data_IF_962587721624
#
_entry.id   IF_962587721624
#
_cell.length_a   1.000
_cell.length_b   1.000
_cell.length_c   1.000
_cell.angle_alpha   90.00
_cell.angle_beta   90.00
_cell.angle_gamma   90.00
#
_symmetry.space_group_name_H-M   'P 1'
#
loop_
_entity.id
_entity.type
_entity.pdbx_description
1 polymer ?
#
# COMPACT_ATOMS: atom_id res chain seq x y z
N UNK A 1 14.76 6.30 -16.02
CA UNK A 1 14.28 6.97 -14.50
C UNK A 1 14.67 5.83 -13.51
N UNK A 2 14.02 4.27 -13.91
CA UNK A 2 14.53 3.13 -12.87
C UNK A 2 16.01 3.12 -12.97
N UNK A 3 16.86 3.05 -13.72
CA UNK A 3 18.38 3.22 -13.96
C UNK A 3 19.18 3.79 -13.13
N UNK A 4 18.80 5.55 -13.40
CA UNK A 4 19.55 6.42 -13.48
C UNK A 4 18.92 7.49 -12.86
N UNK A 5 18.08 7.51 -12.49
CA UNK A 5 17.30 8.75 -11.77
C UNK A 5 17.74 9.13 -10.27
N UNK A 6 18.48 10.31 -10.12
CA UNK A 6 18.97 10.28 -8.72
C UNK A 6 20.02 9.60 -8.16
N UNK A 7 20.85 8.54 -9.16
CA UNK A 7 22.18 7.48 -8.90
C UNK A 7 23.38 8.53 -9.20
N UNK A 8 23.54 9.30 -9.94
CA UNK A 8 24.50 10.13 -9.90
C UNK A 8 24.74 11.97 -9.55
N UNK A 9 25.69 12.06 -9.05
CA UNK A 9 25.85 13.44 -9.14
C UNK A 9 26.20 14.43 -9.90
N UNK A 10 25.20 15.33 -10.23
CA UNK A 10 25.21 16.09 -11.35
C UNK A 10 26.65 16.89 -11.16
N UNK A 11 27.35 17.17 -12.24
CA UNK A 11 28.69 17.50 -12.65
C UNK A 11 28.62 18.95 -12.44
N UNK A 12 27.38 19.48 -13.65
CA UNK A 12 27.15 20.76 -13.51
C UNK A 12 26.56 21.66 -12.14
N UNK A 13 26.35 21.18 -11.43
CA UNK A 13 26.05 21.65 -10.19
C UNK A 13 27.65 21.66 -9.33
N UNK A 14 28.47 20.84 -9.55
CA UNK A 14 29.78 21.20 -8.93
C UNK A 14 30.43 21.96 -9.01
N UNK A 15 30.13 22.21 -10.77
CA UNK A 15 30.48 23.97 -11.29
C UNK A 15 29.65 24.82 -10.82
N UNK A 16 28.89 24.57 -10.01
CA UNK A 16 28.12 25.95 -10.66
C UNK A 16 27.01 26.62 -11.19
N UNK A 17 26.99 25.75 -12.33
CA UNK A 17 26.55 25.94 -14.06
C UNK A 17 25.42 25.09 -14.09
N UNK A 18 24.52 24.62 -12.85
CA UNK A 18 23.27 23.68 -13.13
C UNK A 18 21.93 24.73 -12.87
N UNK A 19 21.30 24.90 -13.68
CA UNK A 19 20.25 25.84 -14.02
C UNK A 19 18.87 25.18 -13.55
N UNK A 20 18.91 23.49 -13.17
CA UNK A 20 17.78 22.84 -12.68
C UNK A 20 17.89 22.89 -11.34
N UNK A 21 18.98 23.02 -10.36
CA UNK A 21 18.82 23.37 -9.40
C UNK A 21 17.57 23.88 -8.55
N UNK A 22 17.05 24.74 -9.03
CA UNK A 22 15.89 25.96 -8.59
C UNK A 22 15.08 26.50 -9.73
N UNK A 23 14.01 25.40 -10.00
CA UNK A 23 13.55 24.79 -9.33
C UNK A 23 13.80 23.44 -9.25
N UNK A 24 13.94 22.36 -8.34
CA UNK A 24 14.80 21.33 -8.20
C UNK A 24 14.40 19.99 -9.06
N UNK A 25 14.48 20.45 -10.39
CA UNK A 25 14.72 19.84 -11.89
C UNK A 25 15.29 18.71 -12.11
N UNK A 26 16.45 18.95 -11.60
CA UNK A 26 17.67 18.35 -12.38
C UNK A 26 18.00 17.01 -11.71
N UNK A 27 17.48 16.04 -13.06
CA UNK A 27 17.74 14.23 -13.25
C UNK A 27 18.60 13.29 -12.22
N UNK A 28 20.04 14.53 -11.76
CA UNK A 28 21.42 14.20 -11.33
C UNK A 28 20.52 14.64 -9.84
N UNK A 29 21.64 13.66 -8.99
CA UNK A 29 21.55 14.23 -7.33
C UNK A 29 22.79 15.42 -6.95
N UNK A 30 22.33 16.72 -6.38
CA UNK A 30 23.62 17.65 -5.66
C UNK A 30 24.19 17.79 -4.87
N UNK A 31 23.03 17.34 -3.43
CA UNK A 31 23.25 16.50 -1.94
C UNK A 31 23.19 14.97 -1.94
N UNK A 32 24.28 14.65 -1.30
CA UNK A 32 24.32 13.38 -0.81
C UNK A 32 23.20 12.70 -0.28
N UNK A 33 21.89 13.38 0.64
CA UNK A 33 20.44 13.23 1.05
C UNK A 33 19.60 12.78 -0.08
N UNK A 34 20.12 13.28 -1.66
CA UNK A 34 19.14 13.36 -2.53
C UNK A 34 19.80 12.32 -3.44
N UNK A 35 20.72 11.65 -3.03
CA UNK A 35 21.61 10.28 -3.90
C UNK A 35 20.03 9.03 -3.25
N UNK A 36 20.20 8.40 -4.66
CA UNK A 36 19.16 7.57 -4.87
C UNK A 36 20.03 6.12 -5.20
N UNK A 37 19.65 4.38 -4.57
CA UNK A 37 20.55 3.63 -4.83
C UNK A 37 19.36 2.98 -5.73
N UNK A 38 20.25 2.57 -6.72
CA UNK A 38 19.55 1.57 -7.94
C UNK A 38 18.64 0.27 -7.62
N UNK A 39 17.48 0.18 -7.56
CA UNK A 39 16.81 -0.99 -7.15
C UNK A 39 17.89 -1.61 -8.25
N UNK A 40 18.12 -3.05 -8.05
CA UNK A 40 18.15 -4.08 -8.64
C UNK A 40 17.67 -5.06 -8.72
N UNK A 41 16.80 -6.43 -9.15
CA UNK A 41 16.42 -7.63 -8.78
C UNK A 41 17.73 -8.56 -9.04
N UNK A 42 17.91 -9.55 -8.22
CA UNK A 42 19.20 -10.20 -8.51
C UNK A 42 18.70 -11.37 -9.02
N UNK A 43 19.94 -12.47 -9.26
CA UNK A 43 19.27 -13.84 -10.05
C UNK A 43 18.70 -14.33 -8.88
N UNK A 44 18.47 -14.69 -8.34
CA UNK A 44 18.05 -15.25 -6.94
C UNK A 44 16.48 -14.60 -6.55
N UNK A 45 16.21 -13.28 -7.15
CA UNK A 45 14.52 -13.17 -7.30
C UNK A 45 14.40 -11.96 -6.74
N UNK A 46 15.28 -12.01 -5.25
CA UNK A 46 15.12 -10.81 -3.80
C UNK A 46 15.44 -9.48 -4.77
N UNK A 47 15.20 -8.61 -4.18
CA UNK A 47 15.65 -6.75 -4.37
C UNK A 47 17.52 -6.83 -3.98
N UNK A 48 17.89 -6.07 -4.35
CA UNK A 48 19.20 -5.14 -3.59
C UNK A 48 18.70 -4.60 -2.44
N UNK A 49 17.53 -3.99 -2.12
CA UNK A 49 17.32 -3.65 -1.08
C UNK A 49 15.57 -4.03 -1.01
N UNK A 50 14.98 -3.98 0.50
CA UNK A 50 13.59 -3.80 0.49
C UNK A 50 12.72 -2.75 -0.13
N UNK A 51 11.55 -2.77 -0.51
CA UNK A 51 10.44 -1.80 -1.39
C UNK A 51 9.98 -1.07 0.10
N UNK A 52 9.87 -1.45 1.06
CA UNK A 52 9.26 -1.81 2.40
C UNK A 52 9.50 -1.20 4.11
N UNK A 53 10.79 -1.57 4.16
CA UNK A 53 11.80 -1.99 5.09
C UNK A 53 12.31 -0.73 5.41
N UNK A 54 12.50 0.69 5.87
CA UNK A 54 13.30 1.41 6.12
C UNK A 54 14.47 0.83 7.06
N UNK A 55 15.82 1.54 6.47
CA UNK A 55 16.77 1.96 7.80
C UNK A 55 16.53 2.59 8.61
N UNK A 56 17.09 1.77 9.72
CA UNK A 56 17.03 2.97 11.27
C UNK A 56 18.27 3.64 11.26
N UNK A 57 19.54 3.11 10.49
CA UNK A 57 20.44 4.09 10.71
C UNK A 57 21.39 4.59 9.56
N UNK A 58 20.02 5.43 8.42
CA UNK A 58 20.69 6.22 7.41
C UNK A 58 20.29 7.44 7.85
N UNK A 59 21.02 8.41 7.74
CA UNK A 59 21.01 9.42 8.43
C UNK A 59 20.39 10.39 7.36
N UNK A 60 19.57 11.08 7.37
CA UNK A 60 18.70 11.86 6.50
C UNK A 60 19.25 13.31 6.16
N UNK A 61 20.10 13.94 6.99
CA UNK A 61 20.64 15.06 6.77
C UNK A 61 21.96 14.83 5.90
N UNK A 62 22.91 13.99 6.48
CA UNK A 62 23.93 13.72 5.63
C UNK A 62 24.01 13.37 4.36
N UNK A 63 23.05 12.33 4.26
CA UNK A 63 22.63 11.10 3.45
C UNK A 63 23.66 10.06 3.17
N UNK A 64 24.20 9.51 4.56
CA UNK A 64 24.92 8.66 4.85
C UNK A 64 24.72 7.63 5.55
N UNK A 65 25.15 6.17 5.35
CA UNK A 65 24.62 4.50 6.08
C UNK A 65 25.79 4.45 6.10
N UNK A 66 25.67 3.54 7.64
CA UNK A 66 27.08 3.05 7.92
C UNK A 66 27.37 1.61 7.00
N UNK A 67 26.25 0.97 6.75
CA UNK A 67 26.07 -0.09 5.86
C UNK A 67 26.42 0.40 3.88
N UNK A 68 26.07 1.48 3.47
CA UNK A 68 26.84 2.03 2.49
C UNK A 68 25.52 1.79 1.67
N UNK A 69 25.88 1.55 0.04
CA UNK A 69 25.29 0.73 -0.87
C UNK A 69 24.99 -0.63 -0.74
N UNK A 70 25.74 -1.67 0.57
CA UNK A 70 25.41 -2.43 0.52
C UNK A 70 23.96 -2.91 1.65
N UNK A 71 23.44 -1.80 1.77
CA UNK A 71 21.98 -2.11 3.11
C UNK A 71 20.80 -2.83 2.55
N UNK A 72 20.82 -3.92 3.30
CA UNK A 72 19.53 -4.41 2.83
C UNK A 72 18.13 -3.62 2.70
N UNK A 73 18.71 -2.45 3.56
CA UNK A 73 16.69 -2.05 3.96
C UNK A 73 16.58 -0.59 3.00
N UNK A 74 15.52 0.44 2.79
CA UNK A 74 15.37 1.02 2.02
C UNK A 74 15.63 2.40 2.84
N UNK A 75 16.45 3.58 2.20
CA UNK A 75 16.95 4.52 3.01
C UNK A 75 16.01 5.95 2.64
N UNK A 76 15.41 6.71 3.65
CA UNK A 76 14.58 7.97 3.44
C UNK A 76 15.34 9.01 3.00
N UNK A 77 15.51 8.78 1.48
CA UNK A 77 16.40 9.89 0.62
C UNK A 77 15.36 11.03 0.70
N UNK A 78 15.48 12.28 0.24
CA UNK A 78 14.88 13.53 0.06
C UNK A 78 14.04 13.28 -1.14
N UNK A 79 12.45 13.33 -0.19
CA UNK A 79 11.77 13.02 -1.52
C UNK A 79 11.23 11.96 -1.65
N UNK A 80 11.80 11.26 -0.99
CA UNK A 80 11.67 9.34 -0.71
C UNK A 80 11.71 8.60 -1.88
N UNK A 81 12.91 8.88 -2.67
CA UNK A 81 12.76 8.52 -3.90
C UNK A 81 13.54 7.52 -4.36
N UNK A 82 14.08 6.98 -3.32
CA UNK A 82 14.37 5.10 -2.89
C UNK A 82 13.07 4.57 -3.31
N UNK A 83 12.15 4.42 -2.71
CA UNK A 83 10.86 4.09 -2.90
C UNK A 83 9.77 4.29 -3.80
N UNK A 84 9.68 5.24 -4.29
CA UNK A 84 8.93 5.99 -5.60
C UNK A 84 9.27 5.27 -6.81
N UNK A 85 10.96 5.78 -6.54
CA UNK A 85 11.78 4.77 -7.92
C UNK A 85 11.86 3.42 -7.70
N UNK A 86 11.49 2.66 -6.66
CA UNK A 86 11.74 1.71 -6.66
C UNK A 86 10.84 0.33 -8.06
N UNK A 87 11.40 -0.66 -8.55
CA UNK A 87 11.23 -1.40 -9.20
C UNK A 87 9.42 -2.01 -9.01
N UNK A 88 9.42 -1.91 -7.77
CA UNK A 88 7.69 -2.11 -7.07
C UNK A 88 6.91 -1.16 -7.16
N UNK A 89 7.39 -0.01 -7.71
CA UNK A 89 5.81 0.65 -7.33
C UNK A 89 6.07 2.24 -8.09
N UNK A 90 7.14 2.38 -8.85
CA UNK A 90 7.26 3.57 -9.85
C UNK A 90 6.11 3.27 -11.15
N UNK A 91 5.38 4.00 -10.98
CA UNK A 91 4.43 4.22 -12.13
C UNK A 91 3.34 3.06 -11.91
N UNK A 92 3.30 2.35 -11.15
CA UNK A 92 2.85 0.95 -10.74
C UNK A 92 1.01 1.36 -11.02
N UNK A 93 0.58 2.68 -10.52
CA UNK A 93 -0.36 3.26 -10.18
C UNK A 93 -0.78 4.75 -11.37
N UNK A 94 -1.77 5.14 -11.41
CA UNK A 94 -2.44 6.31 -11.81
C UNK A 94 -2.07 7.52 -10.93
N UNK A 95 -1.82 8.89 -11.70
CA UNK A 95 -1.56 9.86 -10.72
C UNK A 95 -2.96 10.43 -10.53
N UNK A 96 -3.26 10.59 -9.10
CA UNK A 96 -4.38 11.79 -8.56
C UNK A 96 -4.49 13.29 -9.49
N UNK A 97 -3.45 13.47 -9.73
CA UNK A 97 -3.14 15.09 -10.12
C UNK A 97 -3.03 14.93 -11.73
N UNK A 98 -3.38 16.17 -12.28
CA UNK A 98 -3.85 16.11 -13.55
C UNK A 98 -2.57 16.73 -14.03
N UNK A 99 -2.80 16.42 -15.44
CA UNK A 99 -1.48 16.73 -16.63
C UNK A 99 -1.70 17.72 -17.01
N UNK A 100 -0.62 18.92 -17.26
CA UNK A 100 -0.16 20.28 -18.11
C UNK A 100 -0.89 19.87 -19.67
N UNK A 101 -1.00 21.01 -20.40
CA UNK A 101 -1.22 21.02 -21.78
C UNK A 101 0.54 19.83 -22.77
N UNK A 102 1.29 20.01 -22.18
CA UNK A 102 2.89 19.21 -22.11
C UNK A 102 2.96 17.87 -22.10
N UNK A 103 1.98 17.02 -20.86
CA UNK A 103 1.83 15.59 -20.68
C UNK A 103 2.42 15.60 -19.61
N UNK A 104 3.22 16.78 -18.56
CA UNK A 104 3.39 16.83 -17.34
C UNK A 104 3.08 17.11 -15.75
N UNK A 105 3.15 16.01 -15.10
CA UNK A 105 2.48 16.43 -13.75
C UNK A 105 2.49 17.77 -13.01
N UNK A 106 1.02 18.51 -12.68
CA UNK A 106 1.00 19.70 -12.35
C UNK A 106 1.76 20.02 -11.40
N UNK A 107 1.91 18.81 -10.37
CA UNK A 107 2.73 18.69 -9.32
C UNK A 107 3.94 18.63 -8.91
N UNK A 108 4.51 17.73 -9.91
CA UNK A 108 5.39 16.82 -9.67
C UNK A 108 6.39 17.05 -11.07
N UNK A 109 5.87 18.02 -12.07
CA UNK A 109 6.59 17.95 -13.15
C UNK A 109 6.81 16.98 -14.02
N UNK A 110 8.34 16.49 -14.65
CA UNK A 110 8.64 15.63 -15.53
C UNK A 110 9.19 14.13 -14.82
N UNK A 111 9.20 14.61 -13.28
CA UNK A 111 9.70 13.32 -12.23
C UNK A 111 8.70 13.16 -11.58
N UNK A 112 7.14 12.84 -11.76
CA UNK A 112 5.95 12.25 -11.30
C UNK A 112 6.53 10.35 -11.27
N UNK A 113 6.32 10.38 -10.08
CA UNK A 113 6.64 8.58 -9.99
C UNK A 113 5.16 8.03 -10.01
N UNK A 114 3.92 8.43 -10.67
CA UNK A 114 3.09 7.90 -10.76
C UNK A 114 2.60 8.40 -12.62
N UNK A 115 1.87 7.36 -12.75
CA UNK A 115 1.47 7.39 -14.21
C UNK A 115 0.25 8.34 -14.58
N UNK A 116 0.75 8.87 -15.82
CA UNK A 116 -0.20 9.81 -16.35
C UNK A 116 -1.23 9.32 -17.73
N UNK A 117 -0.98 8.18 -18.19
CA UNK A 117 -1.60 7.28 -19.07
C UNK A 117 -1.69 6.13 -18.97
N UNK A 118 -2.40 5.07 -19.47
CA UNK A 118 -2.51 3.89 -19.69
C UNK A 118 -1.00 3.30 -20.05
N UNK A 119 -0.17 4.25 -21.25
CA UNK A 119 1.13 3.67 -21.60
C UNK A 119 1.92 4.18 -20.69
N UNK A 120 1.89 4.75 -19.96
CA UNK A 120 2.94 5.11 -19.38
C UNK A 120 2.54 4.14 -17.68
N UNK A 121 1.81 3.60 -17.59
CA UNK A 121 1.51 2.58 -16.20
C UNK A 121 2.07 0.79 -16.67
N UNK A 122 2.88 0.84 -15.56
CA UNK A 122 3.78 -0.20 -15.73
C UNK A 122 2.99 -1.18 -14.69
N UNK A 123 3.29 -2.57 -14.71
CA UNK A 123 2.95 -3.98 -14.13
C UNK A 123 3.89 -4.02 -12.99
N UNK A 124 3.65 -4.11 -11.71
CA UNK A 124 4.94 -4.02 -10.59
C UNK A 124 6.01 -5.10 -10.79
N UNK A 125 7.23 -4.81 -10.32
CA UNK A 125 7.67 -6.05 -9.52
C UNK A 125 8.17 -6.80 -8.56
N UNK A 126 7.73 -7.99 -8.29
CA UNK A 126 7.69 -8.73 -6.98
C UNK A 126 9.23 -9.10 -7.03
N UNK A 127 9.46 -8.98 -5.32
CA UNK A 127 10.46 -10.16 -4.55
C UNK A 127 10.39 -11.82 -5.13
N UNK A 128 10.69 -12.78 -4.55
CA UNK A 128 10.65 -14.06 -4.83
C UNK A 128 9.83 -14.46 -3.78
N UNK A 129 10.08 -14.07 -2.51
CA UNK A 129 9.51 -14.08 -1.43
C UNK A 129 8.22 -13.55 -1.04
N UNK A 130 7.73 -12.48 -1.80
CA UNK A 130 6.75 -11.87 -2.04
C UNK A 130 5.44 -12.27 -3.10
N UNK A 131 6.07 -13.23 -4.18
CA UNK A 131 5.66 -13.98 -5.22
C UNK A 131 4.94 -15.52 -4.38
N UNK A 132 6.02 -16.23 -3.72
CA UNK A 132 5.78 -16.98 -3.32
C UNK A 132 4.38 -17.17 -1.97
N UNK A 133 4.76 -15.67 -1.31
CA UNK A 133 3.27 -15.70 -1.13
C UNK A 133 2.14 -15.09 -1.50
N UNK A 134 2.59 -14.67 -2.98
CA UNK A 134 1.16 -14.31 -3.80
C UNK A 134 0.32 -15.72 -4.36
N UNK A 135 1.26 -16.49 -4.87
CA UNK A 135 1.00 -17.79 -5.30
C UNK A 135 0.75 -18.55 -4.29
N UNK A 136 1.03 -19.26 -3.12
CA UNK A 136 0.27 -19.29 -2.34
C UNK A 136 -1.09 -18.85 -1.76
N UNK A 137 -1.37 -18.21 -1.84
CA UNK A 137 -2.50 -17.25 -1.60
C UNK A 137 -3.67 -17.63 -3.21
N UNK A 138 -2.33 -17.54 -4.37
CA UNK A 138 -3.56 -18.22 -5.49
C UNK A 138 -3.35 -19.60 -5.84
N UNK A 139 -2.66 -20.50 -5.25
CA UNK A 139 -3.26 -22.14 -4.63
C UNK A 139 -4.47 -21.91 -3.88
N UNK A 140 -4.62 -21.19 -3.24
CA UNK A 140 -5.98 -21.61 -2.26
C UNK A 140 -7.00 -20.74 -3.21
N UNK A 141 -6.98 -20.04 -4.29
CA UNK A 141 -8.55 -20.21 -4.94
C UNK A 141 -8.40 -21.21 -5.80
N UNK A 142 -7.04 -21.98 -6.25
CA UNK A 142 -7.36 -23.04 -7.05
C UNK A 142 -7.78 -24.49 -6.62
N UNK A 143 -7.36 -24.68 -4.82
CA UNK A 143 -7.92 -25.97 -4.48
C UNK A 143 -9.57 -25.90 -4.35
N UNK A 144 -10.44 -24.98 -4.46
CA UNK A 144 -11.93 -25.06 -3.91
C UNK A 144 -12.53 -25.68 -5.17
N UNK A 145 -12.16 -25.84 -6.15
CA UNK A 145 -12.34 -26.67 -7.33
C UNK A 145 -12.58 -27.91 -7.56
N UNK A 146 -11.67 -28.41 -6.91
CA UNK A 146 -10.99 -30.15 -6.55
C UNK A 146 -10.95 -30.40 -5.08
N UNK A 147 -11.45 -31.35 -4.47
CA UNK A 147 -11.59 -32.28 -3.57
C UNK A 147 -12.50 -32.33 -1.91
N UNK A 148 -13.59 -32.17 -2.23
CA UNK A 148 -14.46 -33.12 -1.66
C UNK A 148 -13.57 -35.03 -1.56
N UNK A 149 -13.00 -34.79 -0.92
CA UNK A 149 -12.94 -36.27 -0.22
C UNK A 149 -11.45 -36.61 0.72
N UNK A 150 -11.80 -37.13 1.65
CA UNK A 150 -11.02 -38.17 2.70
C UNK A 150 -9.80 -37.35 3.29
N UNK A 151 -9.80 -37.24 4.45
CA UNK A 151 -8.67 -37.18 5.34
C UNK A 151 -7.44 -38.36 5.35
N UNK A 152 -6.45 -37.27 5.81
CA UNK A 152 -5.29 -38.17 6.82
C UNK A 152 -4.33 -37.35 7.30
N UNK A 153 -4.22 -37.64 8.67
CA UNK A 153 -3.28 -37.29 9.65
C UNK A 153 -1.99 -37.69 9.36
N UNK A 154 -1.20 -36.59 9.65
CA UNK A 154 0.10 -36.66 10.30
C UNK A 154 0.66 -35.33 10.16
N UNK A 155 1.37 -34.42 11.58
CA UNK A 155 1.57 -35.54 12.75
C UNK A 155 2.46 -34.59 13.48
N UNK A 156 2.29 -34.61 14.36
CA UNK A 156 3.18 -33.81 15.34
C UNK A 156 4.68 -33.03 15.00
N UNK A 157 4.86 -31.25 15.53
CA UNK A 157 5.66 -30.89 16.49
C UNK A 157 6.34 -29.69 16.62
N UNK A 158 5.08 -28.89 17.82
CA UNK A 158 6.04 -27.72 18.81
C UNK A 158 6.01 -26.39 18.09
N UNK A 159 4.49 -26.12 17.83
CA UNK A 159 4.73 -24.12 17.70
C UNK A 159 3.02 -23.59 17.75
N UNK A 160 3.43 -23.53 19.29
CA UNK A 160 1.82 -22.90 19.73
C UNK A 160 1.91 -21.54 19.79
N UNK A 161 2.87 -20.95 18.78
CA UNK A 161 2.31 -19.52 18.67
C UNK A 161 2.14 -18.61 17.47
N UNK A 162 2.68 -20.00 16.21
CA UNK A 162 2.18 -19.22 14.71
C UNK A 162 1.24 -20.16 14.46
N UNK A 163 0.56 -21.32 14.89
CA UNK A 163 -0.56 -21.78 14.18
C UNK A 163 -2.10 -20.53 14.48
N UNK A 164 -1.84 -19.93 16.05
CA UNK A 164 -2.34 -19.10 16.35
C UNK A 164 -2.65 -17.81 15.04
N UNK A 165 -1.49 -17.41 14.91
CA UNK A 165 -1.53 -16.18 13.46
C UNK A 165 -2.14 -16.75 12.41
N UNK A 166 -1.70 -18.14 12.11
CA UNK A 166 -1.60 -18.63 10.73
C UNK A 166 -3.30 -18.56 11.01
N UNK A 167 -3.79 -19.31 11.73
CA UNK A 167 -5.08 -19.45 12.16
C UNK A 167 -6.09 -18.12 11.76
N UNK A 168 -5.86 -16.85 12.29
CA UNK A 168 -6.40 -15.86 11.63
C UNK A 168 -6.32 -15.18 10.35
N UNK A 169 -5.05 -15.76 10.23
CA UNK A 169 -4.55 -15.46 8.53
C UNK A 169 -5.53 -16.00 7.41
N UNK A 170 -6.13 -17.19 7.98
CA UNK A 170 -6.96 -17.86 7.06
C UNK A 170 -8.36 -17.55 6.57
N UNK A 171 -8.90 -16.69 7.70
CA UNK A 171 -9.95 -16.28 8.03
C UNK A 171 -10.18 -15.34 7.32
N UNK A 172 -9.44 -14.19 7.25
CA UNK A 172 -9.58 -12.96 6.41
C UNK A 172 -9.50 -12.67 4.85
N UNK A 173 -9.87 -14.50 4.48
CA UNK A 173 -10.11 -14.91 3.49
C UNK A 173 -11.50 -14.86 2.66
N UNK A 174 -12.52 -15.43 4.36
CA UNK A 174 -13.95 -15.31 3.98
C UNK A 174 -14.64 -13.67 4.33
N UNK A 175 -15.11 -14.03 3.21
CA UNK A 175 -15.86 -12.54 3.27
C UNK A 175 -16.97 -11.79 4.27
N UNK A 176 -17.58 -12.89 5.29
CA UNK A 176 -17.85 -12.75 6.22
C UNK A 176 -16.89 -12.42 8.00
N UNK A 177 -15.79 -13.10 7.52
CA UNK A 177 -15.15 -12.80 8.44
C UNK A 177 -13.93 -11.03 8.80
N UNK A 178 -14.38 -11.16 6.93
CA UNK A 178 -13.61 -9.52 7.05
C UNK A 178 -14.77 -8.57 7.50
N UNK A 179 -16.18 -8.83 7.02
CA UNK A 179 -17.60 -7.82 7.48
C UNK A 179 -16.91 -7.71 9.10
N UNK A 180 -16.86 -9.03 9.75
CA UNK A 180 -16.97 -9.01 11.66
C UNK A 180 -16.00 -8.01 12.15
N UNK A 181 -14.62 -7.80 11.35
CA UNK A 181 -13.53 -7.96 12.15
C UNK A 181 -12.75 -6.84 11.46
N UNK A 182 -12.94 -6.20 10.00
CA UNK A 182 -12.05 -5.15 9.24
C UNK A 182 -11.87 -4.24 10.23
N UNK A 183 -10.58 -3.67 10.09
CA UNK A 183 -10.82 -2.16 10.90
C UNK A 183 -11.60 -1.94 12.44
N UNK A 184 -12.09 -2.52 12.91
CA UNK A 184 -12.72 -2.97 14.46
C UNK A 184 -11.88 -2.60 15.71
N UNK A 185 -10.37 -3.44 15.57
CA UNK A 185 -9.20 -3.19 16.53
C UNK A 185 -7.96 -1.99 16.01
N UNK A 186 -7.61 -1.75 17.17
CA UNK A 186 -6.79 -0.99 17.27
C UNK A 186 -4.90 -1.95 16.59
N UNK A 187 -4.33 -1.26 15.57
CA UNK A 187 -2.97 -2.40 14.91
C UNK A 187 -1.95 -2.31 16.00
N UNK A 188 -1.72 -3.20 16.78
CA UNK A 188 -0.97 -3.80 17.31
C UNK A 188 0.54 -4.18 17.11
N UNK A 189 0.61 -3.61 15.04
CA UNK A 189 1.99 -3.68 14.42
C UNK A 189 2.46 -2.83 14.91
N UNK A 190 3.80 -1.92 15.52
CA UNK A 190 4.40 -0.76 15.24
C UNK A 190 4.66 -0.23 14.18
N UNK A 191 4.08 1.32 13.96
CA UNK A 191 3.31 2.21 12.87
C UNK A 191 4.14 2.26 11.62
N UNK A 192 5.45 1.47 12.12
CA UNK A 192 6.74 1.52 10.84
C UNK A 192 6.49 0.27 10.11
N UNK A 193 5.39 -0.78 10.60
CA UNK A 193 5.93 -1.98 9.93
C UNK A 193 4.16 -2.13 9.67
N UNK A 194 3.59 -1.91 10.34
CA UNK A 194 2.01 -2.11 9.14
C UNK A 194 2.16 -0.47 7.84
N UNK A 195 1.70 -1.47 6.50
CA UNK A 195 1.67 -0.82 5.49
C UNK A 195 -0.07 0.17 5.94
N UNK A 196 0.36 1.23 6.34
CA UNK A 196 -0.78 1.64 6.84
C UNK A 196 -1.76 1.84 5.48
N UNK A 197 -3.07 1.45 5.46
CA UNK A 197 -4.15 1.34 4.10
C UNK A 197 -4.81 0.13 4.19
N UNK A 198 -5.21 0.04 3.00
CA UNK A 198 -6.35 -1.09 2.66
C UNK A 198 -5.76 -2.25 3.36
N UNK A 199 -4.22 -2.51 3.17
CA UNK A 199 -3.72 -3.95 3.31
C UNK A 199 -4.07 -4.74 4.89
N UNK A 200 -4.31 -3.51 5.67
CA UNK A 200 -3.79 -4.12 7.28
C UNK A 200 -5.12 -4.05 7.99
N UNK A 201 -5.98 -5.21 8.46
CA UNK A 201 -6.93 -5.31 8.48
C UNK A 201 -7.40 -4.76 9.83
N UNK A 202 -6.41 -3.80 10.50
CA UNK A 202 -6.73 -3.15 12.01
C UNK A 202 -6.19 -1.78 11.68
N UNK A 203 -7.16 -0.60 12.67
CA UNK A 203 -7.30 0.19 12.41
C UNK A 203 -5.80 1.18 13.26
N UNK A 204 -5.47 2.36 12.24
CA UNK A 204 -4.70 2.92 13.21
C UNK A 204 -4.99 4.09 13.54
N UNK A 205 -5.73 5.18 12.93
CA UNK A 205 -6.29 6.34 12.87
C UNK A 205 -7.70 6.41 12.87
N UNK A 206 -8.57 7.15 14.01
CA UNK A 206 -10.27 6.92 13.99
C UNK A 206 -10.98 7.35 12.66
N UNK A 207 -9.98 7.94 11.96
CA UNK A 207 -11.11 8.15 10.60
C UNK A 207 -10.44 7.18 9.96
N UNK A 208 -9.61 5.66 10.39
CA UNK A 208 -9.71 4.36 9.23
C UNK A 208 -10.22 3.66 10.70
N UNK A 209 -11.21 4.02 11.58
CA UNK A 209 -11.73 3.20 12.26
C UNK A 209 -13.27 2.48 12.02
N UNK A 210 -13.06 1.55 12.36
CA UNK A 210 -14.85 0.95 12.18
C UNK A 210 -15.60 0.30 12.90
N UNK A 211 -16.82 0.97 13.48
CA UNK A 211 -17.85 0.60 14.17
C UNK A 211 -18.02 -1.11 14.05
N UNK A 212 -17.72 -1.80 14.93
CA UNK A 212 -18.59 -3.47 14.60
C UNK A 212 -19.75 -3.17 14.09
N UNK A 213 -20.19 -3.95 13.18
CA UNK A 213 -21.94 -4.00 12.81
C UNK A 213 -22.74 -4.69 13.94
N UNK A 214 -21.89 -5.51 14.47
CA UNK A 214 -22.57 -7.11 15.34
C UNK A 214 -23.09 -5.67 16.87
N UNK A 215 -22.08 -4.72 16.72
CA UNK A 215 -22.30 -4.51 18.06
C UNK A 215 -23.11 -2.77 18.14
N UNK A 216 -22.81 -2.06 17.19
CA UNK A 216 -23.29 -1.08 16.84
C UNK A 216 -24.16 -1.14 15.43
N UNK A 217 -25.78 -0.95 15.71
CA UNK A 217 -26.38 -1.20 14.34
C UNK A 217 -26.61 -0.25 14.17
N UNK A 218 -25.70 1.01 13.35
CA UNK A 218 -26.13 1.79 12.77
C UNK A 218 -26.58 1.40 11.20
N UNK A 219 -27.93 2.47 10.96
CA UNK A 219 -28.87 1.77 9.88
C UNK A 219 -28.84 2.69 8.83
N UNK A 220 -27.82 3.41 8.31
CA UNK A 220 -27.76 3.79 6.96
C UNK A 220 -26.39 3.80 6.51
N UNK A 221 -25.99 3.03 4.79
CA UNK A 221 -25.65 3.39 4.47
C UNK A 221 -24.81 4.70 4.15
N UNK A 222 -25.85 5.54 4.12
CA UNK A 222 -25.34 7.14 4.39
C UNK A 222 -24.30 7.63 5.45
N UNK A 223 -23.50 8.77 4.51
CA UNK A 223 -22.52 9.22 5.71
C UNK A 223 -22.98 10.29 6.85
N UNK A 224 -22.79 10.62 7.70
CA UNK A 224 -23.21 11.40 9.13
C UNK A 224 -22.63 12.94 8.16
N UNK A 225 -23.95 13.92 8.39
CA UNK A 225 -23.56 14.93 7.84
C UNK A 225 -22.70 16.25 8.02
N UNK A 226 -22.61 15.47 9.76
CA UNK A 226 -21.35 15.94 10.72
C UNK A 226 -19.77 16.38 10.48
N UNK A 227 -19.86 14.56 10.03
CA UNK A 227 -18.41 14.19 9.37
C UNK A 227 -18.02 14.67 7.81
N UNK A 228 -18.71 14.27 6.99
CA UNK A 228 -18.70 14.46 5.76
C UNK A 228 -19.26 15.91 5.25
N UNK A 229 -18.68 16.29 4.70
CA UNK A 229 -19.00 17.78 4.21
C UNK A 229 -18.67 17.80 2.47
N UNK A 230 -19.69 17.44 1.68
CA UNK A 230 -19.56 17.06 0.08
C UNK A 230 -19.02 16.20 0.05
N UNK A 231 -17.79 15.92 -0.38
CA UNK A 231 -16.85 14.70 -0.84
C UNK A 231 -15.86 14.29 0.33
N UNK A 232 -15.72 14.96 1.14
CA UNK A 232 -14.44 14.94 2.14
C UNK A 232 -15.14 14.57 3.26
N UNK A 233 -14.13 13.34 4.17
CA UNK A 233 -14.70 13.06 5.35
C UNK A 233 -13.29 13.78 6.00
N UNK A 234 -14.40 14.53 6.82
CA UNK A 234 -13.94 14.93 8.23
C UNK A 234 -13.85 13.60 9.28
N UNK A 235 -13.22 14.41 10.97
CA UNK A 235 -12.79 14.52 12.01
C UNK A 235 -14.51 13.52 12.52
N UNK A 236 -13.87 12.30 13.01
CA UNK A 236 -15.89 11.17 13.48
C UNK A 236 -16.08 12.13 14.71
N UNK A 237 -14.98 12.87 15.47
CA UNK A 237 -15.22 13.64 17.33
C UNK A 237 -15.93 14.64 16.82
N UNK A 238 -16.26 15.23 15.58
CA UNK A 238 -17.00 16.53 14.86
C UNK A 238 -18.72 16.18 15.18
N UNK A 239 -19.28 14.77 15.60
CA UNK A 239 -20.25 13.93 15.73
C UNK A 239 -20.10 13.96 17.25
N UNK A 240 -21.37 14.90 18.17
CA UNK A 240 -21.59 14.56 18.72
C UNK A 240 -22.12 13.66 19.89
N UNK A 241 -22.74 12.73 19.05
CA UNK A 241 -23.18 11.44 18.98
C UNK A 241 -22.21 10.05 18.98
N UNK A 242 -20.74 10.46 19.04
CA UNK A 242 -19.75 9.88 18.70
C UNK A 242 -20.39 8.24 18.40
N UNK A 243 -20.12 7.35 19.11
CA UNK A 243 -19.86 5.54 18.93
C UNK A 243 -21.68 5.76 18.59
N UNK A 244 -22.88 6.09 19.25
CA UNK A 244 -24.05 5.55 19.49
C UNK A 244 -24.81 6.44 17.90
N UNK A 245 -23.90 7.35 17.15
CA UNK A 245 -24.47 7.70 15.51
C UNK A 245 -24.86 6.44 14.91
N UNK A 246 -25.88 7.08 14.45
CA UNK A 246 -27.05 6.04 13.21
C UNK A 246 -26.67 6.20 12.21
N UNK A 247 -25.48 6.98 11.34
CA UNK A 247 -24.99 7.33 10.27
C UNK A 247 -23.33 6.87 10.42
N UNK A 248 -22.49 6.49 8.90
CA UNK A 248 -21.33 5.67 8.95
C UNK A 248 -20.58 7.50 8.84
N UNK A 249 -19.39 7.25 9.73
CA UNK A 249 -18.26 8.43 10.20
C UNK A 249 -16.78 8.58 9.49
N UNK A 250 -17.03 7.35 9.29
CA UNK A 250 -15.62 6.52 8.16
C UNK A 250 -16.04 6.04 6.47
N UNK A 251 -15.44 6.13 5.49
CA UNK A 251 -15.06 5.83 4.00
C UNK A 251 -15.42 4.53 4.49
N UNK A 252 -14.18 3.77 5.47
CA UNK A 252 -14.67 2.13 5.70
C UNK A 252 -15.65 1.72 6.28
N UNK A 253 -16.18 2.33 6.87
CA UNK A 253 -17.72 2.08 7.70
C UNK A 253 -18.73 2.29 6.40
N UNK A 254 -18.57 3.06 5.64
CA UNK A 254 -19.67 3.08 4.55
C UNK A 254 -19.41 1.60 3.64
N UNK A 255 -18.13 1.12 2.99
CA UNK A 255 -17.78 0.61 2.25
C UNK A 255 -18.10 -0.55 2.76
N UNK A 256 -17.94 -1.13 4.01
CA UNK A 256 -17.74 -2.31 4.54
C UNK A 256 -18.96 -2.39 5.15
N UNK A 257 -20.23 -1.59 5.32
CA UNK A 257 -21.75 -2.28 5.44
C UNK A 257 -22.23 -3.23 5.12
N UNK A 258 -22.96 -4.20 5.74
CA UNK A 258 -23.69 -5.05 5.09
C UNK A 258 -24.20 -4.88 3.94
N UNK A 259 -24.92 -4.07 3.72
CA UNK A 259 -25.56 -4.11 2.76
C UNK A 259 -25.07 -3.20 1.36
N UNK A 260 -23.54 -2.87 1.48
CA UNK A 260 -22.91 -1.91 0.91
C UNK A 260 -21.63 -3.02 0.21
N UNK A 261 -21.01 -3.08 1.26
CA UNK A 261 -20.11 -4.56 0.72
C UNK A 261 -20.11 -5.29 -0.45
N UNK A 262 -19.30 -5.81 -0.94
CA UNK A 262 -19.48 -6.59 -2.25
C UNK A 262 -20.90 -5.98 -3.42
N UNK A 263 -21.77 -5.08 -3.24
CA UNK A 263 -22.82 -5.02 -3.55
C UNK A 263 -22.25 -4.03 -5.39
N UNK A 264 -21.23 -4.12 -5.35
CA UNK A 264 -20.76 -3.03 -6.79
C UNK A 264 -19.76 -4.02 -7.13
N UNK A 265 -19.62 -4.42 -8.55
CA UNK A 265 -17.83 -4.99 -9.54
C UNK A 265 -17.29 -4.51 -9.47
N UNK A 266 -16.20 -4.68 -9.08
CA UNK A 266 -14.80 -3.95 -9.04
C UNK A 266 -14.03 -3.73 -10.16
N UNK A 267 -13.69 -2.46 -10.78
CA UNK A 267 -13.28 -2.04 -11.57
C UNK A 267 -11.93 -2.70 -12.06
N UNK A 268 -10.88 -2.57 -10.91
CA UNK A 268 -9.74 -3.04 -11.21
C UNK A 268 -9.83 -4.50 -11.46
N UNK A 269 -10.41 -5.66 -11.05
CA UNK A 269 -11.13 -6.48 -11.38
C UNK A 269 -11.08 -6.76 -12.84
N UNK A 270 -12.33 -6.20 -13.02
CA UNK A 270 -12.99 -6.01 -14.55
C UNK A 270 -12.02 -5.81 -15.74
N UNK A 271 -10.98 -5.03 -15.54
CA UNK A 271 -10.16 -3.96 -16.20
C UNK A 271 -8.80 -5.19 -16.50
N UNK A 272 -8.36 -5.61 -15.34
CA UNK A 272 -6.78 -5.98 -15.20
C UNK A 272 -6.64 -7.63 -14.19
N UNK A 273 -7.79 -8.07 -14.67
CA UNK A 273 -8.04 -9.78 -13.98
C UNK A 273 -7.47 -9.31 -12.30
N UNK A 274 -6.70 -8.52 -11.87
CA UNK A 274 -6.38 -8.63 -10.54
C UNK A 274 -6.88 -7.47 -9.66
N UNK A 275 -7.33 -7.58 -8.46
CA UNK A 275 -7.67 -6.17 -7.54
C UNK A 275 -6.10 -6.45 -6.50
N UNK A 276 -5.63 -5.21 -6.70
CA UNK A 276 -4.70 -4.90 -5.75
C UNK A 276 -4.75 -4.90 -4.12
N UNK A 277 -6.14 -4.40 -3.68
CA UNK A 277 -7.17 -4.68 -2.72
C UNK A 277 -6.86 -6.05 -2.19
N UNK A 278 -6.72 -7.05 -2.39
CA UNK A 278 -7.03 -8.58 -2.39
C UNK A 278 -7.95 -9.06 -1.60
N UNK A 279 -7.92 -9.59 -0.41
CA UNK A 279 -9.45 -9.97 0.43
C UNK A 279 -9.78 -8.84 0.86
N UNK A 280 -9.53 -7.88 0.84
CA UNK A 280 -9.68 -6.39 1.40
C UNK A 280 -10.36 -5.39 0.64
N UNK A 281 -10.89 -5.95 -0.53
CA UNK A 281 -11.64 -4.98 -1.62
C UNK A 281 -12.71 -5.25 -0.79
N UNK A 282 -13.73 -3.63 -0.84
CA UNK A 282 -15.27 -4.00 -0.57
C UNK A 282 -15.87 -4.31 -1.86
N UNK A 283 -15.13 -4.11 -3.27
CA UNK A 283 -16.41 -3.92 -4.42
C UNK A 283 -15.91 -6.24 -4.43
N UNK A 284 -16.71 -6.20 -5.08
CA UNK A 284 -17.59 -7.94 -5.64
C UNK A 284 -16.13 -8.15 -6.56
N UNK A 285 -14.86 -9.06 -6.44
CA UNK A 285 -14.34 -10.00 -7.41
C UNK A 285 -15.57 -10.83 -7.64
N UNK A 286 -15.55 -10.88 -9.09
CA UNK A 286 -16.35 -11.70 -9.89
C UNK A 286 -16.68 -13.35 -9.49
N UNK A 287 -17.92 -13.45 -9.71
CA UNK A 287 -17.99 -14.76 -9.64
C UNK A 287 -18.69 -15.04 -11.11
#
# INVERSE_FOLDING_TARGET
YLRDFRTEQCALFTQHKCTQHRPYTCFHWHFANQRRRRPLRRRDGTFSYSPDEYCTEYDETAGACPNGDGCPLLHRTSGDTERKYHLRYYKTNMCVHASDSRGLCTKNGPHCAFAHSTADLRPPVYDIRNLQLLTSLKNCYTVVESDLEEGRSLGNSSHGSVESFLSKAANWVDTNFVLGGYKTEPCRRAPRLCRQGYACPYFHNERDRRRGPRQHKYRRSTPCPQVKHGDEWGEPSLCESKDACVYCHTRTEQQFHPEIYKSTKCNDMQQMGLCPRGPFCAFAHVE
#
